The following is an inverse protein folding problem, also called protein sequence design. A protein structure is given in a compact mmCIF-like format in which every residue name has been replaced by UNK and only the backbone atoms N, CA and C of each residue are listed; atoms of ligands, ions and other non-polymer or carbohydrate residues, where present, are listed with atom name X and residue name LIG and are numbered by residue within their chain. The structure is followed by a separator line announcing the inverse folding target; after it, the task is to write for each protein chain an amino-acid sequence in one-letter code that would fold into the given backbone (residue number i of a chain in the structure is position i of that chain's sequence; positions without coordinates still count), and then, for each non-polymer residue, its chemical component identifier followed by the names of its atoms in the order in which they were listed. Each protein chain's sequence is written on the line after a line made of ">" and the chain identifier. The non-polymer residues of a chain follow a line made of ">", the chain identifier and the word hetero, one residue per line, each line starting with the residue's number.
data_IF_668913914943
#
_entry.id   IF_668913914943
#
_cell.length_a   1.000
_cell.length_b   1.000
_cell.length_c   1.000
_cell.angle_alpha   90.00
_cell.angle_beta   90.00
_cell.angle_gamma   90.00
#
_symmetry.space_group_name_H-M   'P 1'
#
loop_
_entity.id
_entity.type
_entity.pdbx_description
1 polymer ?
#
# COMPACT_ATOMS: atom_id res chain seq x y z
N UNK A 1 -11.06 -5.41 23.29
CA UNK A 1 -11.67 -4.04 23.40
C UNK A 1 -12.51 -3.46 21.72
N UNK A 2 -12.92 -3.96 21.05
CA UNK A 2 -13.89 -4.15 19.69
C UNK A 2 -15.06 -4.05 19.61
N UNK A 3 -15.73 -3.73 20.41
CA UNK A 3 -17.04 -3.95 20.85
C UNK A 3 -18.15 -2.36 20.38
N UNK A 4 -17.43 -1.73 19.87
CA UNK A 4 -18.06 -0.31 19.39
C UNK A 4 -18.05 0.63 18.31
N UNK A 5 -17.10 -0.06 17.71
CA UNK A 5 -16.50 0.38 16.26
C UNK A 5 -17.72 0.42 14.95
N UNK A 6 -18.31 1.63 14.57
CA UNK A 6 -19.04 1.58 13.54
C UNK A 6 -18.01 0.79 12.56
N UNK A 7 -17.30 0.93 11.99
CA UNK A 7 -16.52 0.67 10.71
C UNK A 7 -15.63 -0.53 11.09
N UNK A 8 -15.55 -1.63 10.20
CA UNK A 8 -14.57 -3.18 10.37
C UNK A 8 -12.88 -1.94 10.53
N UNK A 9 -11.53 -2.32 11.39
CA UNK A 9 -10.60 -2.34 11.18
C UNK A 9 -10.13 -2.64 10.03
N UNK A 10 -9.58 -1.77 9.42
CA UNK A 10 -8.90 -2.10 8.08
C UNK A 10 -7.02 -1.59 7.96
N UNK A 11 -6.31 -3.10 8.03
CA UNK A 11 -4.95 -2.15 7.83
C UNK A 11 -4.73 -2.46 6.55
N UNK A 12 -4.07 -1.20 5.98
CA UNK A 12 -3.59 -0.72 5.31
C UNK A 12 -2.09 -1.50 4.64
N UNK A 13 -1.53 -2.05 5.71
CA UNK A 13 0.07 -2.30 4.97
C UNK A 13 0.57 -3.17 5.69
N UNK A 14 0.62 -4.48 4.66
CA UNK A 14 1.30 -5.64 4.92
C UNK A 14 1.98 -6.06 4.51
N UNK A 15 3.23 -6.30 4.43
CA UNK A 15 4.34 -7.70 4.12
C UNK A 15 4.37 -8.82 4.22
N UNK A 16 3.61 -9.78 2.73
CA UNK A 16 4.22 -11.09 2.71
C UNK A 16 5.06 -12.10 1.59
N UNK A 17 5.48 -12.89 2.44
CA UNK A 17 6.33 -13.61 1.63
C UNK A 17 7.81 -14.32 2.47
N UNK A 18 8.79 -14.34 1.43
CA UNK A 18 9.78 -15.14 2.37
C UNK A 18 10.75 -14.03 1.58
N UNK A 19 11.44 -13.22 3.01
CA UNK A 19 12.93 -13.02 2.09
C UNK A 19 14.14 -13.08 3.03
N UNK A 20 15.18 -12.22 3.08
CA UNK A 20 16.52 -12.68 4.03
C UNK A 20 16.19 -12.22 5.42
N UNK A 21 15.72 -11.06 5.43
CA UNK A 21 15.21 -10.06 6.29
C UNK A 21 14.04 -10.19 7.20
N UNK A 22 12.87 -11.37 6.56
CA UNK A 22 11.43 -11.51 7.08
C UNK A 22 11.15 -12.34 6.58
N UNK A 23 10.41 -13.34 7.41
CA UNK A 23 9.39 -14.48 6.48
C UNK A 23 7.97 -14.20 7.21
N UNK A 24 6.99 -13.95 6.32
CA UNK A 24 6.17 -13.70 6.84
C UNK A 24 5.01 -15.36 5.14
N UNK A 25 4.63 -16.26 5.91
CA UNK A 25 4.29 -17.17 5.25
C UNK A 25 2.42 -16.89 5.29
N UNK A 26 1.84 -16.07 4.51
CA UNK A 26 0.78 -15.61 4.79
C UNK A 26 -0.78 -16.81 4.88
N UNK A 27 -0.14 -18.40 3.88
CA UNK A 27 -1.17 -19.03 4.47
C UNK A 27 -0.97 -19.74 6.05
N UNK A 28 -0.16 -19.58 6.38
CA UNK A 28 0.15 -20.01 8.27
C UNK A 28 -0.12 -19.34 9.29
N UNK A 29 -0.36 -17.60 8.92
CA UNK A 29 -0.17 -17.09 9.99
C UNK A 29 -0.74 -15.15 10.20
N UNK A 30 -1.29 -15.27 8.37
CA UNK A 30 -2.28 -14.12 8.13
C UNK A 30 -3.32 -14.04 9.15
N UNK A 31 -4.07 -14.81 9.00
CA UNK A 31 -5.62 -15.21 9.93
C UNK A 31 -4.98 -14.99 11.11
N UNK A 32 -3.78 -15.81 12.03
CA UNK A 32 -3.43 -15.52 13.10
C UNK A 32 -3.28 -14.16 13.36
N UNK A 33 -2.72 -13.57 12.56
CA UNK A 33 -2.24 -12.36 13.05
C UNK A 33 -2.91 -11.07 12.88
N UNK A 34 -4.11 -11.57 11.98
CA UNK A 34 -5.46 -10.60 11.68
C UNK A 34 -6.19 -10.66 12.79
N UNK A 35 -6.41 -11.66 13.40
CA UNK A 35 -7.43 -12.12 14.78
C UNK A 35 -6.86 -11.72 16.16
N UNK A 36 -5.80 -11.60 16.61
CA UNK A 36 -4.55 -11.28 17.49
C UNK A 36 -4.26 -9.72 17.47
N UNK A 37 -4.80 -9.36 16.17
CA UNK A 37 -4.58 -7.55 16.21
C UNK A 37 -5.89 -7.14 16.01
N UNK A 38 -6.29 -7.59 16.34
CA UNK A 38 -8.26 -7.36 16.03
C UNK A 38 -8.33 -6.13 14.56
N UNK A 39 -7.88 -7.31 13.55
CA UNK A 39 -7.68 -6.65 12.40
C UNK A 39 -9.13 -7.31 11.15
N UNK A 40 -10.25 -6.45 10.99
CA UNK A 40 -11.09 -7.38 10.12
C UNK A 40 -10.61 -7.21 9.03
N UNK A 41 -9.96 -6.46 7.78
CA UNK A 41 -9.70 -6.36 6.80
C UNK A 41 -8.15 -6.42 6.45
N UNK A 42 -7.66 -6.53 5.58
CA UNK A 42 -6.20 -6.40 5.45
C UNK A 42 -5.31 -6.51 3.69
N UNK A 43 -5.14 -5.77 3.51
CA UNK A 43 -4.59 -5.16 2.15
C UNK A 43 -2.69 -6.18 2.21
N UNK A 44 -2.36 -6.75 1.25
CA UNK A 44 -1.10 -7.37 1.45
C UNK A 44 -0.51 -6.95 0.28
N UNK A 45 0.60 -7.24 0.58
CA UNK A 45 1.83 -7.04 -0.72
C UNK A 45 2.80 -8.32 -0.25
N UNK A 46 3.53 -8.03 -1.51
CA UNK A 46 4.85 -8.76 -1.38
C UNK A 46 5.96 -7.99 -0.91
N UNK A 47 6.70 -9.06 0.15
CA UNK A 47 7.96 -8.33 0.55
C UNK A 47 8.79 -8.05 -0.30
N UNK A 48 9.12 -6.50 0.20
CA UNK A 48 10.18 -5.86 -0.91
C UNK A 48 11.20 -7.33 -1.42
N UNK A 49 10.75 -7.47 -3.06
CA UNK A 49 12.12 -7.90 -3.80
C UNK A 49 13.42 -7.78 -4.08
N UNK A 50 13.65 -7.05 -3.44
CA UNK A 50 14.98 -6.40 -3.73
C UNK A 50 16.18 -7.22 -3.04
N UNK A 51 16.15 -6.92 -2.01
CA UNK A 51 17.33 -7.64 -1.22
C UNK A 51 16.95 -8.72 -0.37
N UNK A 52 15.97 -9.36 -0.79
CA UNK A 52 15.64 -10.38 -0.02
C UNK A 52 15.08 -11.42 -0.26
N UNK A 53 15.76 -11.86 -1.86
CA UNK A 53 15.37 -13.34 -2.17
C UNK A 53 16.46 -14.43 -1.66
N UNK A 54 15.07 -15.78 -1.04
CA UNK A 54 15.40 -16.49 -0.74
C UNK A 54 16.06 -17.95 -1.81
N UNK A 55 14.84 -17.25 -3.19
CA UNK A 55 14.89 -18.26 -4.58
C UNK A 55 15.36 -17.38 -5.43
N UNK A 56 16.05 -17.60 -7.10
CA UNK A 56 16.60 -16.89 -7.74
C UNK A 56 15.69 -17.05 -8.77
N UNK A 57 14.56 -17.66 -8.96
CA UNK A 57 13.46 -17.10 -9.58
C UNK A 57 12.10 -16.17 -8.80
N UNK A 58 12.37 -15.64 -7.86
CA UNK A 58 11.67 -14.66 -7.25
C UNK A 58 11.58 -12.91 -8.20
N UNK A 59 10.40 -12.92 -8.44
CA UNK A 59 10.22 -11.86 -9.53
C UNK A 59 8.66 -11.14 -9.08
N UNK A 60 8.59 -9.98 -9.48
CA UNK A 60 7.00 -9.20 -9.69
C UNK A 60 6.34 -10.21 -9.78
N UNK A 61 6.14 -11.22 -11.21
CA UNK A 61 5.19 -11.95 -11.49
C UNK A 61 4.57 -13.09 -10.73
N UNK A 62 6.13 -13.24 -9.77
CA UNK A 62 5.52 -14.44 -9.03
C UNK A 62 5.08 -14.14 -8.18
N UNK A 63 5.30 -12.98 -6.99
CA UNK A 63 4.93 -12.42 -6.15
C UNK A 63 3.38 -11.57 -6.44
N UNK A 64 2.80 -11.20 -7.66
CA UNK A 64 1.56 -11.18 -7.61
C UNK A 64 0.79 -11.90 -8.01
N UNK A 65 0.90 -13.52 -8.53
CA UNK A 65 0.48 -14.45 -8.41
C UNK A 65 0.46 -15.10 -6.90
N UNK A 66 1.15 -14.78 -6.20
CA UNK A 66 1.09 -15.10 -4.84
C UNK A 66 0.53 -14.05 -3.99
N UNK A 67 0.53 -13.14 -4.26
CA UNK A 67 -0.55 -12.00 -3.58
C UNK A 67 -1.87 -12.29 -4.07
N UNK A 68 -2.43 -12.92 -5.30
CA UNK A 68 -3.70 -13.33 -5.63
C UNK A 68 -3.62 -14.32 -5.41
N UNK A 69 -2.92 -15.58 -4.90
CA UNK A 69 -3.31 -16.53 -4.30
C UNK A 69 -3.77 -16.54 -3.22
N UNK A 70 -3.24 -15.48 -2.22
CA UNK A 70 -3.50 -15.03 -0.83
C UNK A 70 -4.67 -13.80 -0.57
N UNK A 71 -5.35 -13.64 -1.65
CA UNK A 71 -6.71 -12.58 -1.74
C UNK A 71 -7.84 -13.85 -2.33
N UNK A 72 -7.52 -14.85 -2.73
CA UNK A 72 -8.08 -15.69 -3.10
C UNK A 72 -8.66 -16.92 -2.18
N UNK A 73 -7.55 -16.72 -1.22
CA UNK A 73 -7.86 -17.77 -0.42
C UNK A 73 -8.56 -17.25 1.28
N UNK A 74 -8.36 -16.03 1.06
CA UNK A 74 -9.07 -15.09 2.14
C UNK A 74 -9.80 -14.16 1.51
N UNK A 75 -10.87 -14.02 0.74
CA UNK A 75 -11.36 -13.36 -0.27
C UNK A 75 -12.60 -12.32 0.56
N UNK A 76 -12.72 -12.43 1.75
CA UNK A 76 -13.85 -11.88 2.90
C UNK A 76 -12.58 -11.08 3.78
N UNK A 77 -11.44 -10.91 3.62
CA UNK A 77 -10.66 -10.43 4.83
C UNK A 77 -9.88 -9.48 3.96
N UNK A 78 -9.18 -10.11 2.94
CA UNK A 78 -7.90 -9.94 2.32
C UNK A 78 -8.20 -9.25 0.71
N UNK A 79 -7.19 -7.53 0.39
CA UNK A 79 -6.93 -7.45 -0.92
C UNK A 79 -5.39 -7.71 -1.33
N UNK A 80 -5.39 -8.27 -2.37
CA UNK A 80 -4.28 -7.93 -2.33
C UNK A 80 -3.35 -6.40 -3.45
N UNK A 81 -2.46 -6.09 -3.64
CA UNK A 81 -1.90 -4.80 -4.42
C UNK A 81 -0.72 -5.87 -5.28
N UNK A 82 -0.67 -5.32 -6.27
CA UNK A 82 0.57 -5.51 -7.07
C UNK A 82 1.73 -4.78 -6.83
N UNK A 83 2.94 -5.23 -6.99
CA UNK A 83 3.96 -4.54 -7.50
C UNK A 83 4.66 -4.82 -9.12
N UNK A 84 4.46 -3.39 -9.71
CA UNK A 84 5.07 -3.18 -11.07
C UNK A 84 6.56 -2.67 -11.32
N UNK A 85 7.41 -3.37 -11.44
CA UNK A 85 8.54 -3.01 -11.49
C UNK A 85 8.93 -1.56 -12.59
N UNK A 86 9.16 -0.22 -12.87
CA UNK A 86 8.92 0.31 -14.42
C UNK A 86 9.88 -0.19 -15.08
N UNK A 87 11.16 -1.12 -14.80
CA UNK A 87 12.01 -1.74 -15.34
C UNK A 87 11.95 -3.15 -15.88
N UNK A 88 10.94 -3.49 -16.03
CA UNK A 88 10.06 -4.63 -16.05
C UNK A 88 10.49 -5.74 -16.86
N UNK A 89 10.89 -6.92 -16.48
CA UNK A 89 12.27 -7.83 -17.37
C UNK A 89 10.95 -8.82 -17.74
N UNK A 90 11.39 -9.92 -18.96
CA UNK A 90 10.47 -10.85 -18.82
C UNK A 90 10.74 -11.83 -17.78
N UNK A 91 9.25 -12.99 -17.46
CA UNK A 91 9.50 -13.84 -16.71
C UNK A 91 10.65 -14.87 -17.01
N UNK A 92 11.58 -15.07 -15.79
CA UNK A 92 12.77 -15.55 -16.36
C UNK A 92 14.38 -15.08 -16.53
N UNK A 93 13.82 -13.82 -16.59
CA UNK A 93 14.91 -13.30 -17.34
C UNK A 93 15.19 -11.94 -15.74
N UNK A 94 14.70 -11.71 -14.88
CA UNK A 94 14.00 -11.08 -13.98
C UNK A 94 15.61 -10.77 -13.01
N UNK A 95 16.71 -9.64 -12.79
CA UNK A 95 17.37 -9.84 -12.12
C UNK A 95 17.35 -8.76 -10.90
N UNK A 96 17.37 -8.86 -9.89
CA UNK A 96 17.31 -7.77 -8.72
C UNK A 96 18.89 -7.41 -8.10
N UNK A 97 19.10 -6.58 -8.24
CA UNK A 97 18.27 -5.12 -7.99
C UNK A 97 18.77 -4.93 -9.62
N UNK A 98 17.55 -3.98 -10.39
CA UNK A 98 18.10 -4.38 -11.78
C UNK A 98 19.23 -3.32 -11.81
N UNK A 99 20.19 -4.12 -12.66
CA UNK A 99 21.37 -2.72 -12.92
C UNK A 99 20.73 -1.61 -13.64
N UNK A 100 19.86 -0.67 -13.08
CA UNK A 100 19.17 0.21 -13.99
C UNK A 100 19.79 1.97 -14.79
N UNK A 101 21.97 1.36 -14.53
CA UNK A 101 22.53 2.44 -14.57
C UNK A 101 23.28 2.24 -16.35
N UNK A 102 22.63 3.74 -16.68
CA UNK A 102 22.72 3.59 -18.25
C UNK A 102 21.70 2.84 -19.34
N UNK A 103 20.50 1.98 -18.75
CA UNK A 103 19.84 0.79 -19.21
C UNK A 103 18.43 2.24 -19.83
N UNK A 104 18.27 2.60 -20.66
CA UNK A 104 17.52 3.36 -21.37
C UNK A 104 16.03 2.62 -21.18
N UNK A 105 14.83 3.29 -20.82
CA UNK A 105 13.40 2.84 -20.29
C UNK A 105 13.20 2.59 -21.92
N UNK A 106 13.22 1.73 -22.60
CA UNK A 106 12.46 1.45 -23.93
C UNK A 106 11.69 1.18 -24.17
N UNK A 107 10.60 0.63 -25.17
CA UNK A 107 9.28 0.41 -26.17
C UNK A 107 9.48 -1.16 -24.92
N UNK A 108 9.70 -1.81 -25.03
CA UNK A 108 9.46 -3.51 -24.74
C UNK A 108 9.65 -3.63 -23.19
N UNK A 109 10.39 -2.73 -22.53
CA UNK A 109 10.32 -3.29 -21.06
C UNK A 109 8.96 -2.08 -20.74
N UNK A 110 8.85 -0.45 -21.46
CA UNK A 110 7.33 -0.22 -21.18
C UNK A 110 6.46 -1.02 -21.24
N UNK A 111 6.28 -1.45 -22.39
CA UNK A 111 5.21 -2.82 -22.98
C UNK A 111 4.70 -3.81 -21.20
N UNK A 112 6.33 -4.52 -21.22
CA UNK A 112 6.11 -5.52 -20.09
C UNK A 112 5.68 -5.13 -18.59
N UNK A 113 5.73 -3.71 -18.37
CA UNK A 113 5.72 -2.97 -17.02
C UNK A 113 3.59 -3.01 -17.80
N UNK A 114 3.29 -2.48 -18.83
CA UNK A 114 1.75 -2.62 -19.17
C UNK A 114 1.07 -3.52 -19.10
N UNK A 115 1.75 -4.66 -19.80
CA UNK A 115 1.19 -6.08 -19.94
C UNK A 115 0.70 -6.22 -18.23
N UNK A 116 1.99 -6.37 -17.50
CA UNK A 116 1.70 -6.82 -15.92
C UNK A 116 0.56 -6.05 -15.40
N UNK A 117 0.43 -4.72 -15.47
CA UNK A 117 -0.54 -3.79 -15.32
C UNK A 117 -2.16 -4.58 -15.40
N UNK A 118 -2.21 -4.64 -16.74
CA UNK A 118 -2.91 -5.38 -17.10
C UNK A 118 -3.35 -6.45 -16.03
N UNK A 119 -2.21 -7.59 -16.57
CA UNK A 119 -2.79 -8.84 -15.54
C UNK A 119 -2.73 -8.79 -14.69
N UNK A 120 -2.23 -8.12 -13.91
CA UNK A 120 -2.51 -7.85 -12.44
C UNK A 120 -4.07 -7.33 -11.40
N UNK A 121 -4.14 -6.62 -12.45
CA UNK A 121 -5.63 -5.86 -11.83
C UNK A 121 -7.08 -6.51 -12.70
N UNK A 122 -6.54 -7.01 -13.82
CA UNK A 122 -7.70 -7.39 -14.83
C UNK A 122 -8.15 -9.03 -14.41
N UNK A 123 -6.67 -9.79 -14.52
CA UNK A 123 -7.04 -10.98 -14.76
C UNK A 123 -6.65 -11.80 -13.34
N UNK A 124 -5.61 -10.94 -11.82
CA UNK A 124 -5.41 -11.86 -11.31
C UNK A 124 -6.40 -11.21 -10.01
N UNK A 125 -7.20 -9.61 -10.13
CA UNK A 125 -8.25 -9.34 -9.41
C UNK A 125 -7.53 -8.27 -8.60
N UNK A 126 -6.00 -7.62 -8.61
CA UNK A 126 -5.76 -7.36 -7.71
C UNK A 126 -5.92 -5.54 -7.34
N UNK A 127 -5.97 -4.87 -5.99
CA UNK A 127 -6.94 -3.69 -5.86
C UNK A 127 -5.82 -2.37 -6.44
N UNK A 128 -5.08 -2.57 -6.41
CA UNK A 128 -4.06 -1.72 -6.72
C UNK A 128 -2.58 -2.22 -6.86
N UNK A 129 -1.70 -1.41 -6.29
CA UNK A 129 -0.04 -1.05 -6.55
C UNK A 129 0.90 -0.88 -4.94
N UNK A 130 1.79 -1.25 -4.61
CA UNK A 130 2.26 -1.33 -3.88
C UNK A 130 3.76 -0.73 -4.80
N UNK A 131 4.14 0.18 -4.53
CA UNK A 131 5.51 0.92 -5.30
C UNK A 131 6.86 1.39 -4.03
N UNK A 132 7.81 0.76 -4.05
CA UNK A 132 9.07 1.09 -3.37
C UNK A 132 10.45 1.56 -3.96
N UNK A 133 9.83 2.98 -4.36
CA UNK A 133 11.21 3.79 -5.47
C UNK A 133 12.58 3.59 -4.63
N UNK A 134 12.71 3.40 -3.84
CA UNK A 134 14.32 2.74 -2.97
C UNK A 134 14.73 1.57 -3.39
N UNK A 135 13.44 0.46 -2.71
CA UNK A 135 13.96 -0.74 -2.86
C UNK A 135 14.13 -0.93 -4.20
N UNK A 136 13.55 -0.94 -5.19
CA UNK A 136 13.18 -0.79 -6.48
C UNK A 136 14.12 -0.16 -7.53
N UNK A 137 14.95 1.06 -6.90
CA UNK A 137 15.86 1.74 -7.50
C UNK A 137 15.77 2.83 -8.79
N UNK A 138 14.08 3.30 -8.49
CA UNK A 138 14.10 4.32 -9.59
C UNK A 138 13.34 5.57 -8.80
N UNK A 139 13.49 6.38 -9.24
CA UNK A 139 12.69 8.13 -9.39
C UNK A 139 11.27 7.85 -8.82
N UNK A 140 10.11 7.96 -8.30
CA UNK A 140 8.83 8.18 -8.42
C UNK A 140 8.53 8.78 -9.04
N UNK A 141 9.40 9.70 -9.33
CA UNK A 141 8.33 11.17 -10.81
C UNK A 141 9.21 10.60 -12.17
N UNK A 142 9.42 9.68 -12.09
CA UNK A 142 10.25 9.08 -13.21
C UNK A 142 9.37 8.70 -14.79
N UNK A 143 9.66 9.03 -16.27
CA UNK A 143 8.72 8.72 -17.09
C UNK A 143 8.46 7.56 -17.00
N UNK A 144 8.81 6.43 -16.78
CA UNK A 144 8.24 5.37 -16.73
C UNK A 144 7.18 5.07 -15.65
N UNK A 145 7.89 5.76 -14.52
CA UNK A 145 6.19 5.44 -13.43
C UNK A 145 5.13 6.21 -13.92
N UNK A 146 5.36 7.53 -14.52
CA UNK A 146 4.29 7.97 -15.55
C UNK A 146 3.20 7.46 -16.49
N UNK A 147 4.29 6.66 -17.06
CA UNK A 147 3.56 5.42 -17.90
C UNK A 147 2.65 4.77 -17.30
N UNK A 148 3.13 3.92 -16.22
CA UNK A 148 2.34 2.67 -15.66
C UNK A 148 0.81 3.42 -15.24
N UNK A 149 1.24 4.61 -14.66
CA UNK A 149 0.32 5.39 -13.66
C UNK A 149 -0.87 5.88 -14.51
N UNK A 150 -0.30 5.89 -15.58
CA UNK A 150 -1.60 6.26 -16.97
C UNK A 150 -1.75 5.13 -17.41
N UNK A 151 -1.63 4.16 -17.39
CA UNK A 151 -2.38 3.11 -17.76
C UNK A 151 -3.01 2.47 -16.71
N UNK A 152 -2.52 2.74 -15.52
CA UNK A 152 -3.46 2.11 -14.65
C UNK A 152 -4.63 3.09 -14.75
N UNK A 153 -4.54 4.07 -14.67
CA UNK A 153 -5.87 5.14 -15.05
C UNK A 153 -7.01 4.15 -15.77
N UNK A 154 -6.57 4.02 -16.95
CA UNK A 154 -7.47 3.25 -17.86
C UNK A 154 -7.50 1.91 -17.40
N UNK A 155 -7.28 0.97 -16.83
CA UNK A 155 -6.98 -0.56 -15.87
C UNK A 155 -8.31 0.16 -15.20
N UNK A 156 -7.53 0.95 -14.43
CA UNK A 156 -9.48 1.65 -13.34
C UNK A 156 -10.52 1.84 -13.55
N UNK A 157 -10.53 2.15 -14.44
CA UNK A 157 -11.86 2.17 -15.23
C UNK A 157 -12.71 1.19 -15.98
N UNK A 158 -11.58 0.08 -16.71
CA UNK A 158 -12.36 -1.11 -16.97
C UNK A 158 -12.50 -1.58 -15.79
N UNK A 159 -11.50 -1.78 -14.84
CA UNK A 159 -12.01 -2.69 -13.68
C UNK A 159 -13.06 -1.77 -12.82
N UNK A 160 -13.56 -0.87 -13.30
CA UNK A 160 -14.74 -0.23 -12.42
C UNK A 160 -15.23 -0.54 -10.63
N UNK A 161 -13.62 -0.54 -10.24
CA UNK A 161 -13.49 -0.38 -9.32
C UNK A 161 -12.42 1.17 -8.73
N UNK A 162 -12.02 1.19 -7.67
CA UNK A 162 -10.95 2.50 -7.24
C UNK A 162 -9.76 1.49 -7.13
N UNK A 163 -8.50 1.95 -7.34
CA UNK A 163 -8.13 1.30 -7.01
C UNK A 163 -6.93 1.86 -5.93
N UNK A 164 -5.95 1.34 -5.05
CA UNK A 164 -5.17 1.95 -4.12
C UNK A 164 -3.98 1.88 -4.29
N UNK A 165 -2.87 3.27 -4.47
CA UNK A 165 -1.79 3.07 -4.81
C UNK A 165 -0.63 3.47 -3.44
N UNK A 166 -0.12 2.39 -2.60
CA UNK A 166 0.53 2.27 -1.82
C UNK A 166 1.89 2.85 -2.02
N UNK A 167 2.57 3.75 -1.97
CA UNK A 167 3.66 4.45 -2.21
C UNK A 167 5.03 4.58 -0.78
N UNK A 168 5.80 3.97 -1.12
CA UNK A 168 6.81 3.91 0.29
C UNK A 168 7.43 5.65 0.08
N UNK A 169 6.90 6.24 1.18
CA UNK A 169 7.17 7.83 1.58
C UNK A 169 8.19 8.00 2.94
N UNK A 170 9.18 7.35 2.95
CA UNK A 170 9.59 7.42 4.42
C UNK A 170 11.41 8.46 4.51
N UNK A 171 11.10 9.32 3.35
CA UNK A 171 11.79 10.38 3.30
C UNK A 171 13.39 10.12 3.66
N UNK A 172 13.15 8.73 2.98
CA UNK A 172 14.80 8.00 3.48
C UNK A 172 15.64 7.63 2.29
N UNK A 173 15.06 8.38 1.12
CA UNK A 173 16.20 8.38 -0.02
C UNK A 173 15.27 9.83 -1.31
N UNK A 174 16.71 10.21 -2.38
CA UNK A 174 16.49 10.99 -2.91
C UNK A 174 15.39 10.23 -4.01
N UNK A 175 14.76 9.08 -4.30
CA UNK A 175 14.31 7.99 -5.07
C UNK A 175 12.34 8.34 -4.73
N UNK A 176 12.29 9.01 -3.39
CA UNK A 176 10.94 9.39 -2.50
C UNK A 176 10.73 10.11 -2.36
N UNK A 177 11.51 11.48 -2.46
CA UNK A 177 11.22 12.36 -1.62
C UNK A 177 9.56 13.05 -1.78
N UNK A 178 9.12 13.52 -0.46
CA UNK A 178 7.55 13.57 -0.75
C UNK A 178 7.05 15.01 -2.01
N UNK A 179 7.97 15.88 -2.25
CA UNK A 179 7.62 16.53 -3.40
C UNK A 179 7.63 15.81 -4.74
N UNK A 180 8.72 14.57 -4.79
CA UNK A 180 8.43 14.21 -6.10
C UNK A 180 7.39 13.19 -5.73
N UNK A 181 6.66 12.54 -4.74
CA UNK A 181 5.60 12.16 -4.82
C UNK A 181 4.42 12.62 -4.86
N UNK A 182 3.96 13.71 -4.46
CA UNK A 182 3.37 15.30 -5.00
C UNK A 182 3.27 15.58 -6.28
N UNK A 183 4.25 15.77 -6.42
CA UNK A 183 4.19 15.82 -8.27
C UNK A 183 3.40 14.86 -8.78
N UNK A 184 3.33 13.62 -8.76
CA UNK A 184 2.52 12.43 -9.32
C UNK A 184 1.32 12.28 -8.73
N UNK A 185 0.97 12.51 -7.48
CA UNK A 185 -0.40 12.35 -7.28
C UNK A 185 -0.74 13.68 -7.40
N UNK A 186 -0.64 14.94 -8.11
CA UNK A 186 -1.07 15.79 -8.94
C UNK A 186 -1.39 15.73 -10.42
N UNK A 187 -0.64 14.66 -10.56
CA UNK A 187 -1.09 14.33 -12.56
C UNK A 187 -2.00 13.67 -12.09
N UNK A 188 -2.44 13.03 -11.71
CA UNK A 188 -3.49 11.13 -11.36
C UNK A 188 -4.19 11.79 -10.02
N UNK A 189 -5.05 12.93 -10.90
CA UNK A 189 -5.87 13.18 -9.69
C UNK A 189 -7.12 11.73 -9.34
N UNK A 190 -7.15 11.03 -10.28
CA UNK A 190 -8.16 9.96 -10.21
C UNK A 190 -7.79 8.66 -9.43
N UNK A 191 -6.47 8.31 -9.39
CA UNK A 191 -5.80 7.59 -8.30
C UNK A 191 -5.91 8.01 -7.42
N UNK A 192 -6.36 6.72 -6.60
CA UNK A 192 -6.27 7.21 -4.89
C UNK A 192 -4.63 6.59 -4.04
N UNK A 193 -3.64 7.38 -4.04
CA UNK A 193 -2.49 7.42 -3.12
C UNK A 193 -2.55 7.23 -1.66
N UNK A 194 -1.81 6.03 -1.11
CA UNK A 194 -1.79 6.29 0.70
C UNK A 194 0.12 6.70 0.12
N UNK A 195 0.45 7.54 1.08
CA UNK A 195 1.57 7.77 1.40
C UNK A 195 2.01 6.84 2.60
N UNK A 196 2.68 6.36 2.74
CA UNK A 196 3.34 5.10 3.33
C UNK A 196 4.09 6.06 4.58
N UNK A 197 4.09 5.22 5.56
CA UNK A 197 4.31 6.46 6.81
C UNK A 197 4.49 8.03 6.60
N UNK A 198 3.82 8.04 6.15
CA UNK A 198 3.12 9.79 5.40
C UNK A 198 4.26 10.69 5.44
N UNK A 199 5.42 10.16 4.63
CA UNK A 199 6.78 11.12 4.66
C UNK A 199 7.81 10.51 5.80
N UNK A 200 7.40 9.89 7.00
CA UNK A 200 8.22 10.37 7.83
C UNK A 200 8.36 8.82 8.87
N UNK A 201 9.67 8.18 8.55
CA UNK A 201 9.99 7.40 9.82
C UNK A 201 11.23 7.66 10.66
N UNK A 202 12.06 8.84 10.30
CA UNK A 202 13.41 8.45 11.05
C UNK A 202 13.73 10.05 11.18
N UNK A 203 12.50 10.63 12.15
CA UNK A 203 13.19 12.46 12.31
C UNK A 203 12.65 13.67 11.37
N UNK A 204 12.28 13.16 10.48
CA UNK A 204 12.01 14.35 9.54
C UNK A 204 10.60 15.21 9.62
N UNK A 205 10.06 16.34 9.58
CA UNK A 205 9.50 17.33 10.15
C UNK A 205 8.19 17.53 8.62
N UNK A 206 8.00 16.63 8.07
CA UNK A 206 7.48 16.57 6.71
C UNK A 206 5.94 16.61 6.63
N UNK A 207 5.60 16.01 7.51
CA UNK A 207 4.11 15.18 7.68
C UNK A 207 3.25 16.31 6.80
N UNK A 208 2.85 17.68 6.91
CA UNK A 208 1.92 18.44 5.57
C UNK A 208 2.46 19.58 4.79
N UNK A 209 3.57 20.01 4.98
CA UNK A 209 3.26 21.66 4.21
C UNK A 209 3.30 21.22 2.74
N UNK A 210 4.07 20.04 2.70
CA UNK A 210 4.07 19.56 0.79
C UNK A 210 2.64 18.98 0.23
N UNK A 211 1.94 18.35 1.01
CA UNK A 211 1.06 17.18 0.18
C UNK A 211 -0.37 18.24 0.40
N UNK A 212 -0.30 19.59 0.85
CA UNK A 212 -1.58 20.49 0.45
C UNK A 212 -2.79 20.34 -0.28
N UNK A 213 -4.04 20.51 -0.15
CA UNK A 213 -5.03 20.58 -0.76
C UNK A 213 -5.43 18.56 -1.45
N UNK A 214 -4.27 18.02 -1.88
CA UNK A 214 -4.59 17.09 -2.97
C UNK A 214 -5.97 15.96 -2.64
N UNK A 215 -7.03 16.05 -2.73
CA UNK A 215 -7.89 14.89 -2.24
C UNK A 215 -7.40 13.72 -2.51
N UNK A 216 -6.52 12.91 -3.72
CA UNK A 216 -6.59 11.61 -3.72
C UNK A 216 -5.16 11.35 -2.75
N UNK A 217 -5.07 11.80 -1.73
CA UNK A 217 -3.77 11.71 -0.89
C UNK A 217 -4.47 11.11 0.47
N UNK A 218 -3.90 9.99 0.57
CA UNK A 218 -4.17 9.64 2.41
C UNK A 218 -3.15 9.80 3.05
N UNK A 219 -2.85 10.22 4.48
CA UNK A 219 -1.65 10.07 5.24
C UNK A 219 -2.20 8.32 6.09
N UNK A 220 -0.77 7.64 5.76
CA UNK A 220 -0.91 6.29 6.22
C UNK A 220 0.16 6.01 7.22
N UNK A 221 -0.25 6.16 8.64
CA UNK A 221 0.41 6.27 9.80
C UNK A 221 1.21 5.22 10.01
N UNK A 222 1.32 4.30 9.25
CA UNK A 222 2.24 3.06 9.53
C UNK A 222 3.47 3.56 9.63
N UNK A 223 4.16 2.96 10.86
CA UNK A 223 5.15 3.15 11.47
C UNK A 223 5.17 4.42 11.89
N UNK A 224 4.61 5.48 12.45
CA UNK A 224 4.62 6.17 12.54
C UNK A 224 4.81 6.66 13.79
N UNK A 225 5.05 7.32 14.78
CA UNK A 225 5.57 7.55 16.18
C UNK A 225 5.60 8.73 16.83
N UNK A 226 5.00 10.37 16.15
CA UNK A 226 5.34 11.35 16.89
C UNK A 226 4.38 11.80 16.52
N UNK A 227 2.96 12.00 17.52
CA UNK A 227 1.95 12.29 17.81
C UNK A 227 2.02 14.00 17.43
N UNK A 228 2.82 14.40 17.82
CA UNK A 228 2.54 15.68 17.77
C UNK A 228 2.62 16.27 16.29
N UNK A 229 3.53 15.76 15.29
CA UNK A 229 3.44 15.90 14.28
C UNK A 229 2.06 15.27 13.92
N UNK A 230 1.43 14.29 13.74
CA UNK A 230 -0.13 13.65 12.92
C UNK A 230 -0.73 14.93 13.88
N UNK A 231 -1.09 15.17 15.18
CA UNK A 231 -1.91 16.38 15.35
C UNK A 231 -1.59 17.77 14.46
N UNK A 232 -0.77 18.32 14.30
CA UNK A 232 -0.38 19.31 13.41
C UNK A 232 -1.05 18.57 12.11
N UNK A 233 -0.99 17.86 11.22
CA UNK A 233 -1.49 17.56 10.08
C UNK A 233 -2.76 17.42 10.34
N UNK A 234 -3.51 16.22 11.67
CA UNK A 234 -4.86 16.43 11.53
C UNK A 234 -5.47 17.65 11.86
N UNK A 235 -5.34 18.71 12.51
CA UNK A 235 -6.01 20.07 13.10
C UNK A 235 -5.95 21.23 11.11
N UNK A 236 -4.73 20.50 10.75
CA UNK A 236 -5.16 21.05 9.43
C UNK A 236 -6.23 20.58 8.08
N UNK A 237 -5.96 19.35 8.01
CA UNK A 237 -6.23 18.46 7.41
C UNK A 237 -8.23 17.60 7.38
N UNK A 238 -8.18 17.83 8.44
CA UNK A 238 -9.54 16.70 9.00
C UNK A 238 -8.84 15.71 9.37
N UNK A 239 -10.08 14.62 9.56
CA UNK A 239 -9.78 12.84 10.28
C UNK A 239 -9.86 12.49 9.08
N UNK A 240 -10.18 12.57 7.86
CA UNK A 240 -10.78 11.73 6.58
C UNK A 240 -9.36 11.81 5.92
N UNK A 241 -8.25 12.18 6.34
CA UNK A 241 -7.54 12.35 5.67
C UNK A 241 -6.55 11.19 5.72
N UNK A 242 -6.86 10.46 7.12
CA UNK A 242 -5.53 9.44 7.66
C UNK A 242 -6.47 8.28 7.56
N UNK A 243 -5.47 7.25 7.12
CA UNK A 243 -5.54 5.82 7.56
C UNK A 243 -4.03 5.33 8.40
N UNK A 244 -4.07 4.07 8.42
CA UNK A 244 -3.01 3.42 9.42
C UNK A 244 -3.17 1.91 8.88
N UNK A 245 -1.80 1.24 8.72
CA UNK A 245 -1.25 0.00 8.60
C UNK A 245 -0.47 0.06 9.82
N UNK A 246 -0.21 -1.69 9.78
CA UNK A 246 1.40 -2.65 10.97
C UNK A 246 2.50 -1.92 9.87
N UNK A 247 2.76 -2.24 8.89
CA UNK A 247 3.77 -2.70 8.35
C UNK A 247 4.84 -3.47 8.62
N UNK A 248 3.46 -5.15 9.50
CA UNK A 248 4.15 -5.91 9.31
C UNK A 248 4.94 -6.43 8.42
N UNK A 249 5.70 -7.54 8.81
CA UNK A 249 6.03 -8.00 9.92
C UNK A 249 7.55 -7.04 10.35
N UNK A 250 7.73 -6.21 9.86
CA UNK A 250 8.62 -4.76 10.57
C UNK A 250 8.47 -4.46 11.65
N UNK A 251 7.12 -3.77 11.58
CA UNK A 251 6.60 -3.57 12.71
C UNK A 251 5.38 -4.48 13.54
N UNK A 252 4.94 -4.10 15.09
CA UNK A 252 4.23 -5.15 15.29
C UNK A 252 2.54 -4.07 14.92
N UNK A 253 1.16 -4.68 15.24
CA UNK A 253 -0.07 -4.21 15.02
C UNK A 253 -0.10 -3.41 15.84
N UNK A 254 0.36 -3.03 16.72
CA UNK A 254 -0.31 -2.59 18.23
C UNK A 254 0.11 -1.04 18.02
N UNK A 255 1.69 -0.50 17.15
CA UNK A 255 2.06 0.53 17.04
C UNK A 255 0.73 1.67 16.50
N UNK A 256 0.22 0.64 15.52
CA UNK A 256 -0.79 1.70 14.88
C UNK A 256 -2.16 2.24 15.47
N UNK A 257 -2.10 1.40 16.91
CA UNK A 257 -3.19 1.64 17.76
C UNK A 257 -2.96 2.72 18.86
N UNK A 258 -1.47 2.81 19.09
CA UNK A 258 -0.68 3.59 19.44
C UNK A 258 -0.84 4.96 19.70
N UNK A 259 -0.30 5.10 18.17
CA UNK A 259 -0.18 6.72 17.66
C UNK A 259 -2.44 7.34 17.25
N UNK A 260 -3.04 6.25 16.90
CA UNK A 260 -4.36 7.11 16.40
C UNK A 260 -5.16 6.89 17.76
N UNK A 261 -4.90 6.31 18.87
CA UNK A 261 -5.51 6.33 20.29
C UNK A 261 -4.67 7.91 21.36
N UNK A 262 -3.56 8.16 20.76
CA UNK A 262 -2.51 9.48 21.21
C UNK A 262 -3.04 10.05 20.54
N UNK A 263 -3.50 10.44 18.77
CA UNK A 263 -3.53 11.55 18.31
C UNK A 263 -5.76 11.94 18.34
N UNK A 264 -5.94 10.84 17.84
CA UNK A 264 -8.10 11.31 17.75
C UNK A 264 -8.00 11.37 19.08
N UNK A 265 -9.56 12.22 18.98
CA UNK A 265 -9.73 12.35 20.20
C UNK A 265 -11.54 11.62 20.19
N UNK A 266 -12.20 11.17 19.82
CA UNK A 266 -13.03 10.58 19.60
C UNK A 266 -13.23 9.06 19.15
N UNK A 267 -14.11 8.25 19.96
CA UNK A 267 -13.67 6.86 19.28
C UNK A 267 -14.32 6.56 17.62
N UNK A 268 -15.92 7.83 17.41
CA UNK A 268 -15.68 7.44 15.85
C UNK A 268 -14.66 8.02 15.16
N UNK A 269 -13.91 9.23 15.00
CA UNK A 269 -12.74 9.60 14.68
C UNK A 269 -11.26 8.50 14.38
N UNK A 270 -11.12 7.51 15.59
CA UNK A 270 -10.55 6.70 15.41
C UNK A 270 -11.13 5.74 14.74
N UNK A 271 -12.72 5.09 14.76
CA UNK A 271 -12.82 3.99 14.09
C UNK A 271 -12.59 4.75 12.38
N UNK A 272 -12.60 5.89 11.87
CA UNK A 272 -12.91 6.64 10.68
C UNK A 272 -10.89 6.29 10.30
N UNK A 273 -10.02 6.50 11.20
CA UNK A 273 -8.61 6.24 10.89
C UNK A 273 -8.26 4.97 10.75
N UNK A 274 -8.73 3.56 11.58
CA UNK A 274 -8.78 2.91 11.80
C UNK A 274 -9.14 1.67 10.85
N UNK A 275 -10.11 2.34 9.60
CA UNK A 275 -10.63 1.42 8.54
C UNK A 275 -12.22 2.43 7.94
N UNK A 276 -12.63 3.03 8.53
CA UNK A 276 -13.86 3.65 7.99
C UNK A 276 -13.38 4.55 6.70
N UNK A 277 -11.93 5.34 6.95
CA UNK A 277 -11.64 6.00 5.66
C UNK A 277 -10.83 5.79 4.38
N UNK A 278 -10.82 4.44 4.84
CA UNK A 278 -9.72 3.75 3.24
C UNK A 278 -11.19 2.80 3.09
N UNK A 279 -12.19 2.12 4.03
CA UNK A 279 -13.50 1.52 2.91
C UNK A 279 -13.99 2.55 2.31
N UNK A 280 -14.56 3.71 2.79
CA UNK A 280 -15.41 4.90 2.15
C UNK A 280 -14.54 5.17 0.70
N UNK A 281 -13.37 5.63 0.96
CA UNK A 281 -12.78 6.07 -0.25
C UNK A 281 -12.17 5.03 -1.51
N UNK A 282 -12.59 3.85 -1.33
CA UNK A 282 -12.30 2.60 -2.04
C UNK A 282 -13.58 2.54 -2.42
N UNK A 283 -14.73 2.98 -1.96
CA UNK A 283 -16.20 1.90 -2.22
C UNK A 283 -16.42 0.50 -1.90
N UNK A 284 -15.48 -0.07 -1.02
CA UNK A 284 -15.46 -1.76 -1.00
C UNK A 284 -16.95 -1.91 -0.71
N UNK A 285 -17.60 -2.67 -1.01
CA UNK A 285 -19.49 -2.94 -0.42
C UNK A 285 -18.83 -4.16 0.90
N UNK A 286 -18.73 -3.87 2.21
CA UNK A 286 -18.51 -4.98 2.82
C UNK A 286 -20.08 -5.18 4.11
N UNK A 287 -20.38 -5.90 4.61
CA UNK A 287 -21.23 -6.53 5.64
C UNK A 287 -20.85 -6.82 6.66
N UNK A 288 -22.10 -7.05 8.06
CA UNK A 288 -21.79 -7.33 9.37
C UNK A 288 -22.27 -9.16 9.09
N UNK A 289 -21.95 -9.97 9.79
CA UNK A 289 -22.60 -11.31 9.54
C UNK A 289 -23.05 -11.50 11.11
N UNK A 290 -23.82 -12.15 11.15
CA UNK A 290 -24.96 -12.57 12.20
C UNK A 290 -23.59 -12.96 13.40
N UNK A 291 -22.35 -13.99 13.24
CA UNK A 291 -21.67 -13.83 14.35
C UNK A 291 -20.75 -12.71 14.66
N UNK A 292 -21.04 -11.32 14.92
CA UNK A 292 -20.51 -9.92 14.52
C UNK A 292 -19.45 -9.98 13.97
N UNK A 293 -18.54 -10.78 13.29
CA UNK A 293 -17.81 -10.63 12.23
C UNK A 293 -18.31 -9.47 10.50
N UNK A 294 -16.78 -9.11 10.45
CA UNK A 294 -16.92 -8.40 8.81
C UNK A 294 -16.35 -9.27 8.18
N UNK A 295 -16.95 -9.02 6.59
CA UNK A 295 -16.65 -9.59 5.56
C UNK A 295 -16.87 -8.46 4.17
N UNK A 296 -15.61 -8.84 3.26
CA UNK A 296 -15.56 -8.25 2.09
C UNK A 296 -16.86 -8.44 1.20
N UNK A 297 -17.51 -7.84 0.03
CA UNK A 297 -18.26 -8.28 -0.59
C UNK A 297 -17.78 -8.25 -2.14
N UNK A 298 -17.26 -9.46 -2.61
CA UNK A 298 -16.06 -9.66 -4.03
C UNK A 298 -17.37 -9.21 -4.96
#
# INVERSE_FOLDING_TARGET
>A
MAADTPWPVFDTHLHVGVSTTCTFVAEEVLIPWMDDGGVDFQAVFQVNQGACHRTPDWNPYIGNDYIAKIQRMFPERVIGLATINPWQQPPGKYSYPPDLRGKPFDRVTRNLAIEECHRAILELGLWGLKMHPKEHGYPVNHRAVRSILTELTKVQAQAKRRLMIVVHAAADSTYNTNEAIMDVCRDFPELLFLMAHSGYIWGGKTLAPTIGPLDNVLFDLTCCAETQTVAEAYERYGVERFVTGSDGPFATIEVKHAIVNGTFKSAEERSLVLGGNILKRLGIPWTRKADGRFALQG
#
